data_IF_601631226378
#
_entry.id   IF_601631226378
#
_cell.length_a   1.000
_cell.length_b   1.000
_cell.length_c   1.000
_cell.angle_alpha   90.00
_cell.angle_beta   90.00
_cell.angle_gamma   90.00
#
_symmetry.space_group_name_H-M   'P 1'
#
loop_
_entity.id
_entity.type
_entity.pdbx_description
1 polymer ?
#
# COMPACT_ATOMS: atom_id res chain seq x y z
N UNK A 1 -6.30 -28.24 1.23
CA UNK A 1 -6.14 -28.83 0.38
C UNK A 1 -5.04 -28.40 -1.00
N UNK A 2 -4.11 -28.92 -0.31
CA UNK A 2 -2.57 -28.55 -0.93
C UNK A 2 -2.38 -27.88 -2.06
N UNK A 3 -2.26 -26.59 -2.09
CA UNK A 3 -1.31 -26.14 -3.44
C UNK A 3 -0.35 -26.97 -4.37
N UNK A 4 -0.13 -27.70 -5.22
CA UNK A 4 0.29 -28.32 -5.84
C UNK A 4 1.18 -27.39 -5.81
N UNK A 5 2.55 -27.92 -5.87
CA UNK A 5 3.83 -27.23 -6.43
C UNK A 5 4.38 -27.53 -7.65
N UNK A 6 4.43 -26.82 -8.71
CA UNK A 6 4.88 -26.75 -10.05
C UNK A 6 6.27 -27.01 -10.10
N UNK A 7 6.90 -28.09 -10.18
CA UNK A 7 8.56 -28.43 -10.28
C UNK A 7 8.73 -27.72 -11.65
N UNK A 8 9.44 -26.55 -11.83
CA UNK A 8 10.54 -26.16 -13.08
C UNK A 8 10.72 -24.66 -12.77
N UNK A 9 11.90 -24.86 -12.91
CA UNK A 9 13.46 -24.12 -12.39
C UNK A 9 13.56 -23.38 -11.02
N UNK A 10 15.02 -24.29 -10.84
CA UNK A 10 16.34 -24.02 -10.09
C UNK A 10 15.22 -23.36 -8.53
N UNK A 11 15.67 -24.59 -7.97
CA UNK A 11 15.51 -24.50 -6.42
C UNK A 11 16.32 -22.74 -5.52
N UNK A 12 15.75 -21.94 -6.12
CA UNK A 12 15.84 -20.62 -5.83
C UNK A 12 15.54 -20.98 -3.91
N UNK A 13 16.26 -20.90 -2.87
CA UNK A 13 15.77 -20.59 -1.85
C UNK A 13 15.40 -19.38 -1.32
N UNK A 14 14.43 -19.33 -1.54
CA UNK A 14 13.23 -17.98 -0.89
C UNK A 14 13.59 -18.20 0.49
N UNK A 15 15.21 -17.36 0.88
CA UNK A 15 15.49 -17.53 2.39
C UNK A 15 14.51 -16.49 3.02
N UNK A 16 13.44 -16.79 3.49
CA UNK A 16 12.31 -15.69 4.18
C UNK A 16 13.39 -14.61 4.67
N UNK A 17 13.34 -13.43 5.02
CA UNK A 17 14.25 -12.56 5.74
C UNK A 17 13.71 -12.50 7.27
N UNK A 18 12.87 -12.30 7.20
CA UNK A 18 12.05 -12.00 8.55
C UNK A 18 10.30 -11.85 8.59
N UNK A 19 9.80 -12.06 9.95
CA UNK A 19 8.47 -11.49 9.58
C UNK A 19 8.72 -10.15 10.99
N UNK A 20 7.87 -8.88 10.02
CA UNK A 20 7.70 -7.21 10.50
C UNK A 20 6.49 -7.15 11.41
N UNK A 21 5.40 -8.07 11.49
CA UNK A 21 4.13 -7.89 11.69
C UNK A 21 3.90 -8.27 12.78
N UNK A 22 4.56 -8.54 13.60
CA UNK A 22 4.82 -9.33 14.66
C UNK A 22 5.78 -8.92 15.94
N UNK A 23 5.31 -8.62 17.48
CA UNK A 23 6.51 -8.14 18.28
C UNK A 23 7.78 -7.64 18.22
N UNK A 24 7.28 -6.73 17.52
CA UNK A 24 8.16 -5.82 16.92
C UNK A 24 8.86 -4.45 18.40
N UNK A 25 9.70 -4.31 18.29
CA UNK A 25 10.28 -3.39 19.75
C UNK A 25 10.72 -2.14 18.55
N UNK A 26 10.53 -1.02 19.43
CA UNK A 26 11.30 0.09 19.27
C UNK A 26 12.46 0.47 19.85
N UNK A 27 13.29 0.51 19.04
CA UNK A 27 14.85 0.89 19.45
C UNK A 27 15.65 2.04 19.31
N UNK A 28 14.77 2.81 18.45
CA UNK A 28 15.08 4.27 18.20
C UNK A 28 13.96 5.45 17.82
N UNK A 29 14.22 6.37 17.90
CA UNK A 29 13.75 7.32 16.72
C UNK A 29 14.42 8.50 16.58
N UNK A 30 14.45 9.16 15.53
CA UNK A 30 14.74 10.68 15.40
C UNK A 30 13.61 11.63 14.66
N UNK A 31 13.96 12.30 14.88
CA UNK A 31 13.16 13.67 14.04
C UNK A 31 13.71 14.78 13.50
N UNK A 32 13.86 14.80 12.37
CA UNK A 32 14.38 16.24 11.56
C UNK A 32 13.04 16.64 10.81
N UNK A 33 13.19 18.22 11.09
CA UNK A 33 12.82 19.32 10.22
C UNK A 33 12.75 19.06 8.27
N UNK A 34 12.09 19.19 8.00
CA UNK A 34 11.91 19.07 6.36
C UNK A 34 12.08 20.84 5.46
N UNK A 35 12.35 21.61 4.81
CA UNK A 35 12.19 22.60 4.30
C UNK A 35 13.05 22.72 2.81
N UNK A 36 11.69 22.34 1.77
CA UNK A 36 12.36 22.53 0.62
C UNK A 36 11.54 23.27 -0.10
N UNK A 37 11.81 23.07 -1.61
CA UNK A 37 11.18 23.55 -2.61
C UNK A 37 11.50 22.94 -3.91
N UNK A 38 10.51 22.56 -4.22
CA UNK A 38 10.88 21.58 -5.99
C UNK A 38 9.41 22.37 -6.57
N UNK A 39 10.37 22.16 -7.97
CA UNK A 39 9.26 22.15 -9.51
C UNK A 39 8.79 21.07 -9.97
N UNK A 40 7.77 21.14 -10.67
CA UNK A 40 6.50 20.18 -11.63
C UNK A 40 5.79 21.23 -12.38
N UNK A 41 6.55 20.89 -13.69
CA UNK A 41 6.34 21.41 -14.89
C UNK A 41 4.95 20.82 -15.57
N UNK A 42 4.46 20.23 -14.81
CA UNK A 42 2.33 19.58 -15.66
C UNK A 42 1.63 20.04 -14.58
N UNK A 43 1.83 20.35 -13.62
CA UNK A 43 0.53 20.96 -12.35
C UNK A 43 0.18 21.86 -11.99
N UNK A 44 -0.85 21.86 -11.92
CA UNK A 44 -1.34 23.21 -11.74
C UNK A 44 -0.54 24.49 -10.59
N UNK A 45 0.27 24.20 -9.77
CA UNK A 45 0.89 24.93 -9.06
C UNK A 45 2.33 24.35 -9.06
N UNK A 46 3.14 24.90 -9.83
CA UNK A 46 4.13 24.27 -10.72
C UNK A 46 5.98 24.44 -9.43
N UNK A 47 5.72 25.59 -8.27
CA UNK A 47 6.66 25.92 -7.64
C UNK A 47 6.16 25.07 -5.93
N UNK A 48 6.25 24.47 -5.67
CA UNK A 48 5.83 23.95 -4.10
C UNK A 48 6.61 24.16 -3.36
N UNK A 49 6.42 24.78 -2.24
CA UNK A 49 7.44 25.19 -0.96
C UNK A 49 6.62 23.87 0.46
N UNK A 50 7.60 22.68 0.50
CA UNK A 50 7.11 21.70 1.25
C UNK A 50 7.67 21.37 2.79
N UNK A 51 6.94 21.59 3.61
CA UNK A 51 7.58 22.00 4.91
C UNK A 51 6.70 20.56 5.51
N UNK A 52 7.94 19.55 6.27
CA UNK A 52 7.07 18.94 7.01
C UNK A 52 7.99 18.50 8.01
N UNK A 53 7.37 17.77 9.24
CA UNK A 53 8.63 16.98 9.94
C UNK A 53 8.84 15.66 9.70
N UNK A 54 9.77 14.64 9.15
CA UNK A 54 10.28 13.48 9.21
C UNK A 54 10.93 12.82 10.37
N UNK A 55 10.00 11.92 10.62
CA UNK A 55 10.20 10.54 11.62
C UNK A 55 10.42 9.24 11.32
N UNK A 56 11.95 9.22 11.76
CA UNK A 56 12.20 7.94 11.48
C UNK A 56 12.52 6.84 12.62
N UNK A 57 11.62 5.54 12.58
CA UNK A 57 11.54 4.87 13.91
C UNK A 57 12.00 3.67 13.38
N UNK A 58 13.02 3.15 14.48
CA UNK A 58 13.79 2.11 14.32
C UNK A 58 13.01 0.82 15.21
N UNK A 59 13.02 -0.08 14.70
CA UNK A 59 12.57 -1.55 14.59
C UNK A 59 13.36 -2.81 15.09
N UNK A 60 12.89 -3.61 15.71
CA UNK A 60 13.67 -5.01 16.05
C UNK A 60 12.31 -5.80 16.02
N UNK A 61 12.27 -7.12 15.57
CA UNK A 61 11.50 -8.10 15.47
C UNK A 61 12.21 -9.13 16.80
N UNK A 62 12.07 -10.44 16.99
CA UNK A 62 12.43 -11.12 18.33
C UNK A 62 13.51 -11.91 17.59
N UNK A 63 13.89 -11.82 16.76
CA UNK A 63 15.08 -12.33 15.96
C UNK A 63 16.22 -11.26 15.52
N UNK A 64 16.17 -10.04 15.96
CA UNK A 64 17.04 -9.42 16.29
C UNK A 64 16.93 -8.31 14.72
N UNK A 65 16.23 -8.58 13.87
CA UNK A 65 16.36 -7.89 12.45
C UNK A 65 15.66 -6.96 12.39
N UNK A 66 16.24 -6.08 11.56
CA UNK A 66 15.66 -4.47 11.42
C UNK A 66 15.13 -4.10 10.52
N UNK A 67 13.85 -3.03 11.11
CA UNK A 67 13.13 -2.11 9.79
C UNK A 67 12.89 -1.05 10.74
N UNK A 68 13.24 0.03 9.25
CA UNK A 68 12.55 1.46 9.65
C UNK A 68 11.44 2.10 9.05
N UNK A 69 10.26 2.63 10.18
CA UNK A 69 9.38 3.26 9.53
C UNK A 69 9.60 4.57 9.10
N UNK A 70 9.11 5.19 8.13
CA UNK A 70 9.93 6.52 8.02
C UNK A 70 8.69 7.14 8.00
N UNK A 71 8.17 8.33 8.78
CA UNK A 71 6.99 9.11 8.42
C UNK A 71 7.35 10.62 7.83
N UNK A 72 6.73 11.23 7.32
CA UNK A 72 6.30 12.75 6.64
C UNK A 72 5.30 13.02 6.99
N UNK A 73 5.12 13.67 8.28
CA UNK A 73 3.84 14.96 8.31
C UNK A 73 4.18 16.13 8.13
N UNK A 74 2.84 16.70 7.50
CA UNK A 74 3.04 18.03 6.90
C UNK A 74 1.44 18.29 7.92
N UNK A 75 1.55 19.74 7.23
CA UNK A 75 -0.11 20.62 7.64
C UNK A 75 -1.41 19.90 6.86
N UNK A 76 -1.20 19.00 5.40
CA UNK A 76 -2.04 18.33 4.65
C UNK A 76 -2.17 17.19 4.66
N UNK A 77 -1.16 16.54 4.88
CA UNK A 77 -1.13 14.99 4.52
C UNK A 77 0.10 13.90 5.89
N UNK A 78 0.15 13.31 6.17
CA UNK A 78 0.73 12.06 6.49
C UNK A 78 1.36 11.60 5.40
N UNK A 79 2.59 10.93 4.94
CA UNK A 79 3.33 9.81 4.53
C UNK A 79 3.64 8.93 5.34
N UNK A 80 4.11 7.47 4.54
CA UNK A 80 4.67 6.87 5.50
C UNK A 80 5.49 5.75 4.59
N UNK A 81 6.42 5.35 4.64
CA UNK A 81 7.04 4.30 3.79
C UNK A 81 8.09 3.02 4.86
N UNK A 82 7.83 1.87 4.86
CA UNK A 82 9.18 1.44 5.11
C UNK A 82 10.60 0.82 4.53
N UNK A 83 11.64 0.92 5.71
CA UNK A 83 12.97 0.67 5.26
C UNK A 83 13.32 -0.67 5.43
N UNK A 84 13.74 -1.85 4.62
CA UNK A 84 14.58 -2.76 5.01
C UNK A 84 16.05 -2.35 4.92
N UNK A 85 17.19 -2.39 6.13
CA UNK A 85 18.32 -2.44 5.46
C UNK A 85 19.08 -2.65 4.82
N UNK A 86 20.25 -2.70 4.28
CA UNK A 86 20.73 -3.85 3.10
C UNK A 86 21.23 -5.02 3.90
N UNK A 87 21.01 -6.32 3.87
CA UNK A 87 21.72 -6.93 4.09
C UNK A 87 22.83 -7.86 3.26
N UNK A 88 24.13 -7.92 4.19
CA UNK A 88 25.56 -8.34 3.51
C UNK A 88 25.11 -9.03 2.89
N UNK A 89 25.57 -9.15 1.59
CA UNK A 89 25.69 -10.25 0.24
C UNK A 89 24.49 -10.52 -0.74
N UNK A 90 23.09 -9.27 -0.07
CA UNK A 90 22.51 -9.73 -0.89
C UNK A 90 21.78 -8.67 -1.73
N UNK A 91 21.65 -8.41 -3.03
CA UNK A 91 20.93 -7.98 -3.95
C UNK A 91 19.87 -7.15 -3.93
N UNK A 92 18.60 -8.34 -3.35
CA UNK A 92 17.50 -7.57 -3.55
C UNK A 92 16.65 -8.79 -2.45
N UNK A 93 15.68 -8.59 -1.86
CA UNK A 93 14.58 -8.55 -1.63
C UNK A 93 13.03 -8.48 -1.67
N UNK A 94 12.44 -10.07 -1.58
CA UNK A 94 10.73 -9.95 -1.81
C UNK A 94 10.24 -9.87 -0.63
N UNK A 95 9.56 -8.30 -0.74
CA UNK A 95 8.50 -8.61 0.08
C UNK A 95 6.96 -9.26 0.02
N UNK A 96 6.55 -10.82 0.46
CA UNK A 96 5.54 -11.31 -0.26
C UNK A 96 4.17 -10.38 0.63
N UNK A 97 4.12 -10.14 1.28
CA UNK A 97 2.78 -9.02 2.60
C UNK A 97 3.36 -8.27 3.22
N UNK A 98 2.14 -7.38 3.20
CA UNK A 98 2.07 -5.75 4.28
C UNK A 98 0.82 -5.93 4.69
N UNK A 99 1.08 -5.68 6.04
CA UNK A 99 -0.07 -5.73 6.91
C UNK A 99 -0.26 -4.10 7.43
N UNK A 100 -0.14 -3.28 6.46
CA UNK A 100 -0.69 -1.92 6.39
C UNK A 100 -2.48 -1.73 6.30
N UNK A 101 -2.65 -1.03 7.35
CA UNK A 101 -4.34 -1.46 7.54
C UNK A 101 -4.40 0.32 8.01
N UNK A 102 -6.06 1.18 7.48
CA UNK A 102 -6.67 1.91 7.68
C UNK A 102 -7.87 1.90 8.06
N UNK A 103 -7.48 2.42 9.82
CA UNK A 103 -9.20 2.05 10.29
C UNK A 103 -9.67 3.54 10.40
N UNK A 104 -10.84 3.29 10.56
CA UNK A 104 -11.74 4.77 9.95
C UNK A 104 -13.12 4.34 11.12
N UNK A 105 -13.48 5.44 11.66
CA UNK A 105 -14.27 5.64 12.68
C UNK A 105 -15.82 5.20 12.00
N UNK A 106 -16.90 5.26 12.92
CA UNK A 106 -18.15 4.16 12.24
C UNK A 106 -18.93 4.81 11.18
N UNK A 107 -18.75 6.27 11.31
CA UNK A 107 -19.91 7.55 10.51
C UNK A 107 -18.78 7.19 9.38
N UNK A 108 -18.03 6.88 8.85
CA UNK A 108 -17.26 6.87 7.51
C UNK A 108 -17.96 6.07 6.57
N UNK A 109 -18.07 7.16 5.38
CA UNK A 109 -18.65 5.93 3.93
C UNK A 109 -17.67 6.32 3.04
N UNK A 110 -17.58 5.45 2.05
CA UNK A 110 -16.65 5.55 0.79
C UNK A 110 -17.15 6.09 -0.98
N UNK A 111 -15.78 6.13 -1.06
CA UNK A 111 -16.07 6.57 -2.42
C UNK A 111 -14.94 5.69 -3.29
N UNK A 112 -15.08 4.19 -3.54
CA UNK A 112 -13.71 3.72 -3.85
C UNK A 112 -14.13 2.65 -5.65
N UNK A 113 -13.21 2.98 -5.84
CA UNK A 113 -13.61 2.27 -7.02
C UNK A 113 -13.17 0.91 -7.36
N UNK A 114 -13.97 -0.08 -7.78
CA UNK A 114 -13.67 -1.58 -7.32
C UNK A 114 -12.45 -2.10 -8.23
N UNK A 115 -11.47 -2.78 -8.06
CA UNK A 115 -10.08 -3.45 -8.36
C UNK A 115 -11.62 -4.16 -9.78
N UNK A 116 -11.17 -4.43 -11.02
CA UNK A 116 -11.45 -5.28 -12.05
C UNK A 116 -10.70 -6.52 -11.97
N UNK A 117 -11.33 -7.55 -12.87
CA UNK A 117 -10.33 -8.59 -12.75
C UNK A 117 -9.86 -8.60 -13.81
N UNK A 118 -8.48 -8.96 -13.71
CA UNK A 118 -7.18 -8.32 -14.86
C UNK A 118 -7.54 -9.56 -15.70
N UNK A 119 -8.41 -10.58 -15.70
CA UNK A 119 -8.66 -11.68 -16.79
C UNK A 119 -9.76 -11.51 -17.51
N UNK A 120 -10.93 -11.45 -16.51
CA UNK A 120 -12.14 -11.40 -16.66
C UNK A 120 -13.01 -9.93 -17.12
N UNK A 121 -12.69 -9.12 -16.18
CA UNK A 121 -12.87 -7.69 -16.13
C UNK A 121 -13.23 -7.13 -17.55
N UNK A 122 -12.12 -6.90 -18.19
CA UNK A 122 -11.88 -6.60 -19.62
C UNK A 122 -12.99 -7.22 -20.56
N UNK A 123 -13.34 -8.44 -20.76
CA UNK A 123 -14.44 -9.09 -21.22
C UNK A 123 -15.91 -8.78 -21.13
N UNK A 124 -16.20 -8.50 -19.85
CA UNK A 124 -17.47 -8.08 -19.02
C UNK A 124 -18.08 -6.40 -18.98
N UNK A 125 -16.88 -5.87 -18.76
CA UNK A 125 -17.27 -4.38 -18.66
C UNK A 125 -16.98 -3.38 -20.01
N UNK A 126 -15.98 -3.63 -20.97
CA UNK A 126 -15.60 -2.22 -21.82
C UNK A 126 -14.51 -2.97 -21.74
N UNK A 127 -13.74 -2.13 -22.87
CA UNK A 127 -12.01 -1.87 -23.15
C UNK A 127 -11.66 -0.88 -22.14
N UNK A 128 -11.85 -1.01 -20.72
CA UNK A 128 -11.54 0.28 -20.10
C UNK A 128 -11.55 -0.48 -18.76
N UNK A 129 -10.65 -0.51 -18.25
CA UNK A 129 -10.83 -0.32 -16.34
C UNK A 129 -11.13 0.00 -15.66
N UNK A 130 -12.00 1.28 -16.16
CA UNK A 130 -12.71 1.86 -15.32
C UNK A 130 -13.62 1.21 -14.93
N UNK A 131 -14.36 1.72 -13.58
CA UNK A 131 -15.52 1.09 -13.21
C UNK A 131 -16.25 2.16 -12.25
N UNK A 132 -17.26 1.70 -12.07
CA UNK A 132 -18.64 2.67 -11.51
C UNK A 132 -18.46 3.10 -9.72
N UNK A 133 -18.40 4.59 -9.13
CA UNK A 133 -17.89 4.42 -7.96
C UNK A 133 -19.39 4.11 -7.67
N UNK A 134 -19.65 3.65 -6.14
CA UNK A 134 -20.23 3.73 -5.49
C UNK A 134 -20.67 5.38 -4.51
N UNK A 135 -21.44 6.03 -4.80
CA UNK A 135 -21.20 7.36 -3.35
C UNK A 135 -21.42 7.01 -2.07
N UNK A 136 -20.85 7.67 -1.49
CA UNK A 136 -21.52 7.29 0.06
C UNK A 136 -21.82 5.56 1.10
N UNK A 137 -20.92 5.02 0.07
CA UNK A 137 -20.71 3.45 0.27
C UNK A 137 -20.40 3.32 1.89
N UNK A 138 -21.29 2.61 2.30
CA UNK A 138 -20.89 1.77 3.74
C UNK A 138 -19.69 1.61 4.04
N UNK A 139 -19.01 1.51 4.98
CA UNK A 139 -17.35 0.60 5.26
C UNK A 139 -17.95 -0.81 5.16
N UNK A 140 -19.22 -1.78 5.15
CA UNK A 140 -19.21 -3.11 4.96
C UNK A 140 -19.30 -3.35 4.30
N UNK A 141 -19.53 -2.60 2.60
CA UNK A 141 -19.90 -2.70 1.52
C UNK A 141 -18.31 -4.05 1.36
N UNK A 142 -18.58 -5.23 0.26
CA UNK A 142 -17.40 -5.46 -0.88
C UNK A 142 -17.24 -5.25 -1.65
N UNK A 143 -16.41 -5.06 -2.47
CA UNK A 143 -15.94 -4.70 -3.66
C UNK A 143 -16.64 -5.83 -4.89
N UNK A 144 -16.99 -5.39 -5.91
CA UNK A 144 -17.89 -5.59 -6.75
C UNK A 144 -17.52 -7.07 -7.82
N UNK A 145 -15.88 -7.05 -7.65
CA UNK A 145 -15.29 -8.51 -7.90
C UNK A 145 -14.46 -8.80 -7.10
N UNK A 146 -15.26 -8.84 -5.75
CA UNK A 146 -13.88 -9.39 -4.89
C UNK A 146 -12.48 -9.40 -5.11
N UNK A 147 -11.68 -8.26 -5.33
CA UNK A 147 -10.61 -8.31 -5.50
C UNK A 147 -9.93 -6.79 -5.19
N UNK A 148 -11.01 -6.11 -4.06
CA UNK A 148 -10.54 -4.58 -3.56
C UNK A 148 -10.82 -3.13 -4.21
N UNK A 149 -9.84 -2.47 -3.75
CA UNK A 149 -9.97 -1.10 -4.26
C UNK A 149 -8.89 -0.59 -5.03
N UNK A 150 -8.93 0.08 -6.32
CA UNK A 150 -7.92 0.64 -6.57
C UNK A 150 -7.60 2.10 -5.78
N UNK A 151 -5.76 2.71 -5.54
CA UNK A 151 -5.80 3.72 -5.45
C UNK A 151 -6.03 4.85 -6.47
N UNK A 152 -6.59 6.05 -6.27
CA UNK A 152 -6.94 6.59 -4.60
C UNK A 152 -7.93 6.49 -4.32
N UNK A 153 -7.96 6.12 -3.04
CA UNK A 153 -8.94 5.70 -2.03
C UNK A 153 -10.17 6.88 -1.51
N UNK A 154 -11.00 7.16 -1.31
CA UNK A 154 -11.69 8.87 -0.92
C UNK A 154 -12.60 8.17 0.03
N UNK A 155 -12.49 8.47 1.50
CA UNK A 155 -13.33 8.29 2.06
C UNK A 155 -13.87 9.65 3.24
N UNK A 156 -15.52 9.54 3.22
CA UNK A 156 -15.47 10.82 4.35
C UNK A 156 -15.90 10.40 5.51
N UNK A 157 -15.93 11.12 6.51
CA UNK A 157 -16.22 10.75 8.14
C UNK A 157 -17.53 11.61 8.87
N UNK A 158 -18.07 11.35 8.33
CA UNK A 158 -19.86 12.77 8.30
C UNK A 158 -19.47 13.49 7.83
N UNK A 159 -19.41 14.55 8.97
CA UNK A 159 -19.53 16.14 8.77
C UNK A 159 -17.95 16.41 8.91
N UNK A 160 -17.17 15.25 9.69
CA UNK A 160 -15.49 16.43 10.24
C UNK A 160 -14.85 16.40 9.45
N UNK A 161 -15.10 15.94 7.40
CA UNK A 161 -14.12 15.85 7.12
C UNK A 161 -13.98 14.87 5.86
N UNK A 162 -13.01 14.90 4.63
CA UNK A 162 -12.43 13.28 3.66
C UNK A 162 -10.93 13.24 4.42
N UNK A 163 -11.01 11.81 3.42
CA UNK A 163 -9.34 11.27 4.19
C UNK A 163 -9.07 11.04 2.82
N UNK A 164 -8.22 11.33 1.91
CA UNK A 164 -7.75 10.64 0.35
C UNK A 164 -6.58 9.73 1.24
N UNK A 165 -6.85 8.72 0.64
CA UNK A 165 -5.71 6.99 0.98
C UNK A 165 -4.80 7.09 -0.63
N UNK A 166 -3.86 7.00 -0.97
CA UNK A 166 -3.63 6.52 -2.21
C UNK A 166 -1.81 6.07 -1.66
N UNK A 167 -0.94 5.44 -2.90
CA UNK A 167 0.27 5.01 -2.86
C UNK A 167 0.87 6.45 -3.55
N UNK A 168 2.19 6.23 -3.53
CA UNK A 168 3.17 7.44 -4.06
C UNK A 168 4.62 6.66 -4.77
N UNK A 169 5.70 6.95 -5.65
CA UNK A 169 6.84 6.70 -5.77
C UNK A 169 6.85 4.94 -6.46
N UNK A 170 5.54 4.63 -6.74
CA UNK A 170 5.85 3.35 -7.64
C UNK A 170 6.71 3.62 -8.50
N UNK A 171 7.64 2.48 -8.71
CA UNK A 171 8.42 2.11 -10.01
C UNK A 171 8.45 0.73 -10.28
N UNK A 172 9.66 0.20 -11.03
CA UNK A 172 9.80 -0.81 -12.13
C UNK A 172 10.49 -1.99 -10.44
N UNK A 173 10.56 -1.76 -9.40
CA UNK A 173 10.89 -2.31 -8.19
C UNK A 173 9.91 -2.70 -7.24
N UNK A 174 8.56 -1.93 -7.62
CA UNK A 174 7.24 -2.27 -6.11
C UNK A 174 6.09 -2.47 -7.14
N UNK A 175 5.32 -3.48 -6.88
CA UNK A 175 3.94 -3.36 -7.33
C UNK A 175 3.45 -2.67 -6.90
N UNK A 176 2.42 -1.71 -7.98
CA UNK A 176 1.42 -1.32 -7.43
C UNK A 176 0.10 -1.84 -6.61
N UNK A 177 0.03 -1.17 -5.18
CA UNK A 177 -1.20 -2.04 -4.34
C UNK A 177 -2.49 -1.35 -4.64
N UNK A 178 -3.30 -1.72 -3.50
CA UNK A 178 -4.89 -1.92 -3.47
C UNK A 178 -5.30 -1.78 -1.96
N UNK A 179 -6.27 -1.71 -1.78
CA UNK A 179 -7.57 -1.84 -0.26
C UNK A 179 -7.80 -3.24 -0.64
N UNK A 180 -7.91 -3.58 0.28
CA UNK A 180 -8.35 -5.00 0.75
C UNK A 180 -10.75 -4.93 -0.26
N UNK A 181 -10.66 -6.67 -0.08
CA UNK A 181 -12.15 -6.73 -0.34
C UNK A 181 -13.02 -5.85 0.22
N UNK A 182 -12.95 -5.96 1.54
CA UNK A 182 -13.86 -5.74 2.71
C UNK A 182 -13.40 -5.41 4.04
N UNK A 183 -13.79 -4.29 4.47
CA UNK A 183 -12.96 -3.98 5.83
C UNK A 183 -13.39 -4.81 6.97
N UNK A 184 -12.87 -5.11 8.13
CA UNK A 184 -13.06 -5.71 9.07
C UNK A 184 -12.86 -4.91 10.16
N UNK A 185 -14.11 -4.42 10.86
CA UNK A 185 -14.30 -3.35 12.02
C UNK A 185 -14.07 -2.14 11.60
N UNK A 186 -14.22 -1.62 10.47
CA UNK A 186 -13.50 -0.50 9.73
C UNK A 186 -12.04 -0.47 9.51
N UNK A 187 -11.44 -1.90 9.29
CA UNK A 187 -10.06 -1.60 8.57
C UNK A 187 -9.91 -1.56 7.62
N UNK A 188 -9.91 -1.55 6.42
CA UNK A 188 -8.79 -1.99 5.30
C UNK A 188 -8.01 -2.00 5.47
N UNK A 189 -7.22 -3.16 4.91
CA UNK A 189 -5.39 -3.68 4.76
C UNK A 189 -5.17 -3.16 3.04
N UNK A 190 -3.84 -3.12 2.95
CA UNK A 190 -3.31 -3.29 1.58
C UNK A 190 -3.04 -4.78 0.98
N UNK A 191 -3.41 -4.67 0.16
CA UNK A 191 -3.42 -5.72 -0.87
C UNK A 191 -2.64 -5.96 -2.02
N UNK A 192 -1.84 -6.78 -2.06
CA UNK A 192 -0.76 -7.10 -3.52
C UNK A 192 -1.84 -7.35 -4.44
N UNK A 193 -0.97 -7.17 -5.59
CA UNK A 193 -1.76 -7.63 -7.19
C UNK A 193 -1.90 -8.98 -6.67
N UNK A 194 -2.85 -10.11 -7.74
CA UNK A 194 -2.92 -11.02 -7.97
C UNK A 194 -1.64 -11.75 -8.35
N UNK A 195 -1.66 -12.96 -8.24
CA UNK A 195 -0.08 -13.77 -8.54
C UNK A 195 -0.13 -14.08 -10.09
N UNK A 196 -1.69 -14.13 -10.74
CA UNK A 196 -1.48 -14.15 -11.80
C UNK A 196 -1.02 -13.09 -12.57
N UNK A 197 -1.10 -11.92 -12.13
CA UNK A 197 -0.11 -10.75 -13.10
C UNK A 197 0.86 -10.73 -12.88
N UNK A 198 1.51 -10.77 -11.87
CA UNK A 198 3.08 -11.25 -11.94
C UNK A 198 3.82 -11.93 -12.47
N UNK A 199 3.31 -13.03 -13.37
CA UNK A 199 3.59 -14.16 -14.27
C UNK A 199 3.54 -13.38 -15.61
N UNK A 200 2.35 -12.21 -15.65
CA UNK A 200 1.89 -12.39 -17.21
C UNK A 200 2.88 -10.84 -17.71
N UNK A 201 3.88 -10.31 -17.08
CA UNK A 201 4.78 -9.28 -17.05
C UNK A 201 5.65 -9.73 -17.88
N UNK A 202 6.39 -9.91 -18.98
CA UNK A 202 7.53 -9.84 -19.64
C UNK A 202 8.41 -9.35 -19.30
N UNK A 203 9.22 -9.76 -18.51
CA UNK A 203 10.66 -8.83 -17.97
C UNK A 203 11.53 -8.66 -19.56
#
# INVERSE_FOLDING_TARGET
RDAQESRGLGDVYKRQIGDFAKGMKLTGHAVTPIDTVYHQDRIKTSKVHYQANELICNFENPKGQKIDVVFRVSNHDVAFRYTLPRQDGKGSVTVTAEETGFRFPQQTTTFLCPQSDAMIGWKRTKPSYEEEYKADAPMSDRSQYGHGYTFPCLFRIGDDGWVLVSETGVDSRYCGSRLSDVSEGNLYTVAFPMACLLYTSPS
#
